data_IF_519258338354
#
_entry.id   IF_519258338354
#
_cell.length_a   1.000
_cell.length_b   1.000
_cell.length_c   1.000
_cell.angle_alpha   90.00
_cell.angle_beta   90.00
_cell.angle_gamma   90.00
#
_symmetry.space_group_name_H-M   'P 1'
#
loop_
_entity.id
_entity.type
_entity.pdbx_description
1 polymer ?
#
# COMPACT_ATOMS: atom_id res chain seq x y z
N UNK A 1 -0.69 5.52 -26.73
CA UNK A 1 0.46 4.85 -26.64
C UNK A 1 0.72 5.44 -25.18
N UNK A 2 0.06 6.81 -24.77
CA UNK A 2 0.61 7.54 -23.79
C UNK A 2 -0.53 6.76 -21.90
N UNK A 3 -1.52 6.40 -22.46
CA UNK A 3 -2.48 6.37 -21.65
C UNK A 3 -1.56 3.93 -20.94
N UNK A 4 -0.76 3.47 -22.03
CA UNK A 4 -0.26 2.57 -21.39
C UNK A 4 1.16 2.95 -20.36
N UNK A 5 1.61 4.02 -21.02
CA UNK A 5 2.56 4.50 -20.13
C UNK A 5 1.95 4.87 -18.99
N UNK A 6 1.40 5.49 -19.10
CA UNK A 6 0.57 5.93 -17.41
C UNK A 6 0.08 4.72 -16.56
N UNK A 7 -0.28 3.42 -17.14
CA UNK A 7 -0.50 2.00 -16.68
C UNK A 7 0.72 1.66 -16.48
N UNK A 8 1.97 1.61 -16.82
CA UNK A 8 2.82 1.14 -16.68
C UNK A 8 3.78 1.84 -16.15
N UNK A 9 3.79 3.35 -15.85
CA UNK A 9 4.44 3.49 -14.84
C UNK A 9 3.60 3.57 -13.38
N UNK A 10 2.50 3.69 -13.43
CA UNK A 10 2.31 3.57 -12.31
C UNK A 10 1.98 2.13 -11.23
N UNK A 11 1.80 0.73 -12.23
CA UNK A 11 2.12 -0.95 -11.55
C UNK A 11 3.89 -0.49 -11.10
N UNK A 12 4.33 0.22 -11.79
CA UNK A 12 5.89 -0.04 -11.41
C UNK A 12 6.16 0.94 -10.23
N UNK A 13 5.89 1.76 -10.31
CA UNK A 13 5.47 2.88 -8.69
C UNK A 13 4.88 1.62 -7.96
N UNK A 14 3.62 1.02 -8.04
CA UNK A 14 3.22 0.78 -6.92
C UNK A 14 3.94 -0.80 -6.72
N UNK A 15 4.51 -1.53 -8.04
CA UNK A 15 5.43 -2.60 -7.34
C UNK A 15 6.70 -2.32 -6.72
N UNK A 16 7.41 -1.03 -7.13
CA UNK A 16 8.07 -0.75 -6.07
C UNK A 16 7.83 -0.36 -4.39
N UNK A 17 6.62 0.62 -4.60
CA UNK A 17 6.20 0.66 -3.33
C UNK A 17 5.34 -0.64 -2.10
N UNK A 18 5.22 -1.75 -2.72
CA UNK A 18 4.40 -3.09 -2.55
C UNK A 18 6.00 -3.64 -1.72
N UNK A 19 6.79 -3.25 -2.34
CA UNK A 19 8.21 -4.33 -2.07
C UNK A 19 9.09 -3.46 -0.92
N UNK A 20 8.73 -2.08 -0.99
CA UNK A 20 9.31 -1.15 -0.02
C UNK A 20 8.51 -1.09 1.25
N UNK A 21 7.25 -1.75 1.46
CA UNK A 21 6.59 -2.30 2.34
C UNK A 21 6.91 -3.13 3.07
N UNK A 22 7.14 -3.93 2.58
CA UNK A 22 7.93 -5.12 3.20
C UNK A 22 9.06 -4.87 4.23
N UNK A 23 9.98 -3.97 3.49
CA UNK A 23 10.76 -3.70 4.75
C UNK A 23 10.32 -2.64 5.91
N UNK A 24 9.64 -1.40 5.73
CA UNK A 24 8.88 -0.88 6.98
C UNK A 24 7.93 -1.79 7.87
N UNK A 25 7.44 -2.77 7.50
CA UNK A 25 6.06 -4.03 8.29
C UNK A 25 7.21 -4.19 8.72
N UNK A 26 8.59 -4.62 8.62
CA UNK A 26 9.75 -5.20 9.06
C UNK A 26 10.30 -4.48 10.22
N UNK A 27 10.21 -3.37 10.38
CA UNK A 27 11.33 -2.56 11.20
C UNK A 27 9.65 -2.02 12.18
N UNK A 28 8.39 -1.93 11.23
CA UNK A 28 7.58 -1.71 12.28
C UNK A 28 7.40 -2.77 13.26
N UNK A 29 7.25 -4.29 12.81
CA UNK A 29 6.96 -5.03 13.83
C UNK A 29 7.90 -4.96 15.00
N UNK A 30 9.29 -4.82 14.43
CA UNK A 30 10.48 -4.96 16.10
C UNK A 30 9.97 -3.88 16.85
N UNK A 31 9.20 -2.31 15.95
CA UNK A 31 9.15 -1.66 17.12
C UNK A 31 7.89 -1.71 17.97
N UNK A 32 6.50 -2.67 17.41
CA UNK A 32 5.59 -3.18 18.15
C UNK A 32 5.65 -3.91 18.98
N UNK A 33 6.78 -4.56 18.50
CA UNK A 33 7.26 -5.94 20.04
C UNK A 33 7.94 -5.22 21.07
N UNK A 34 8.31 -4.45 21.06
CA UNK A 34 8.56 -3.35 22.22
C UNK A 34 8.01 -3.04 23.34
N UNK A 35 6.52 -2.41 22.60
CA UNK A 35 4.87 -1.84 23.06
C UNK A 35 4.30 -3.45 23.22
N UNK A 36 4.89 -4.31 23.37
CA UNK A 36 4.08 -5.97 23.70
C UNK A 36 3.60 -5.62 25.22
N UNK A 37 4.66 -5.47 25.65
CA UNK A 37 4.69 -5.30 27.67
C UNK A 37 3.18 -4.47 27.75
N UNK A 38 2.95 -3.07 27.32
CA UNK A 38 1.19 -2.58 27.37
C UNK A 38 0.36 -2.66 26.44
N UNK A 39 0.46 -2.95 25.17
CA UNK A 39 -0.24 -3.44 24.15
C UNK A 39 -0.77 -5.35 24.39
N UNK A 40 -0.16 -5.80 24.89
CA UNK A 40 -0.19 -7.58 24.87
C UNK A 40 -0.52 -7.71 23.66
N UNK A 41 -1.78 -8.76 23.69
CA UNK A 41 -2.33 -9.48 22.40
C UNK A 41 -2.56 -8.70 21.51
N UNK A 42 -2.62 -7.34 21.34
CA UNK A 42 -3.18 -6.42 20.36
C UNK A 42 -2.33 -5.68 19.70
N UNK A 43 -0.87 -6.18 19.78
CA UNK A 43 0.09 -6.05 18.99
C UNK A 43 -0.21 -6.64 17.55
N UNK A 44 -0.66 -7.98 17.33
CA UNK A 44 -1.38 -8.24 16.32
C UNK A 44 -2.06 -7.59 15.45
N UNK A 45 -3.41 -7.47 16.36
CA UNK A 45 -4.21 -6.67 15.97
C UNK A 45 -3.77 -5.24 14.85
N UNK A 46 -3.19 -4.36 15.88
CA UNK A 46 -2.55 -3.28 15.61
C UNK A 46 -1.52 -3.48 13.63
N UNK A 47 -0.80 -4.23 13.98
CA UNK A 47 -0.15 -4.88 12.59
C UNK A 47 -0.94 -5.37 11.16
N UNK A 48 -2.19 -6.28 11.67
CA UNK A 48 -3.17 -6.24 10.49
C UNK A 48 -3.73 -5.38 10.19
N UNK A 49 -4.48 -4.20 11.49
CA UNK A 49 -5.44 -3.30 10.75
C UNK A 49 -4.05 -2.55 10.16
N UNK A 50 -3.01 -1.79 9.90
CA UNK A 50 -1.96 -1.44 9.17
C UNK A 50 -2.11 -2.04 8.03
N UNK A 51 -1.09 -3.42 7.82
CA UNK A 51 -1.48 -4.14 6.30
C UNK A 51 -2.31 -3.86 5.79
N UNK A 52 -3.99 -4.28 6.59
CA UNK A 52 -5.26 -3.80 5.87
C UNK A 52 -5.42 -2.17 5.17
N UNK A 53 -5.04 -1.51 5.78
CA UNK A 53 -4.84 -0.31 5.19
C UNK A 53 -4.11 0.42 4.22
N UNK A 54 -2.48 -0.32 4.15
CA UNK A 54 -1.39 -0.52 3.60
C UNK A 54 -2.75 -1.02 1.96
N UNK A 55 -2.71 -2.15 2.42
CA UNK A 55 -3.19 -2.81 0.99
C UNK A 55 -4.45 -2.32 -0.01
N UNK A 56 -5.61 -1.50 0.83
CA UNK A 56 -6.44 -0.99 0.31
C UNK A 56 -5.92 0.45 -0.51
N UNK A 57 -4.95 1.28 0.25
CA UNK A 57 -4.18 2.33 -0.52
C UNK A 57 -3.35 1.47 -1.80
N UNK A 58 -2.65 0.40 -1.67
CA UNK A 58 -2.24 0.11 -3.31
C UNK A 58 -3.09 -0.44 -3.91
N UNK A 59 -4.38 -1.08 -3.62
CA UNK A 59 -5.84 -1.17 -4.43
C UNK A 59 -5.97 -0.60 -5.24
N UNK A 60 -6.26 1.07 -4.66
CA UNK A 60 -6.82 2.12 -5.00
C UNK A 60 -5.85 3.29 -5.54
N UNK A 61 -4.34 2.86 -5.29
CA UNK A 61 -3.96 3.73 -6.48
C UNK A 61 -3.43 2.85 -8.13
N UNK A 62 -4.07 1.79 -7.70
CA UNK A 62 -3.48 0.88 -8.46
C UNK A 62 -4.66 1.23 -10.10
N UNK A 63 -5.82 1.79 -9.11
CA UNK A 63 -7.23 2.18 -10.11
C UNK A 63 -7.20 3.45 -10.80
N UNK A 64 -6.53 3.30 -12.26
CA UNK A 64 -6.68 4.95 -12.60
C UNK A 64 -7.99 5.44 -12.30
N UNK A 65 -7.61 6.61 -12.18
CA UNK A 65 -8.83 7.70 -11.82
C UNK A 65 -9.88 7.49 -12.88
N UNK A 66 -11.44 7.48 -12.58
CA UNK A 66 -12.25 7.23 -13.81
C UNK A 66 -12.57 8.11 -14.51
N UNK A 67 -12.42 9.40 -13.55
CA UNK A 67 -12.28 10.63 -14.45
C UNK A 67 -11.37 10.92 -15.79
N UNK A 68 -10.39 10.82 -15.19
CA UNK A 68 -9.11 10.65 -16.61
C UNK A 68 -9.15 9.53 -17.58
N UNK A 69 -9.84 8.40 -17.38
CA UNK A 69 -10.35 7.22 -18.12
C UNK A 69 -11.06 7.88 -19.39
N UNK A 70 -12.38 8.50 -18.85
CA UNK A 70 -13.30 8.78 -19.35
C UNK A 70 -12.85 10.63 -20.62
N UNK A 71 -12.18 11.02 -19.88
CA UNK A 71 -12.12 12.52 -20.44
C UNK A 71 -10.76 11.95 -21.71
N UNK A 72 -10.22 11.01 -21.94
CA UNK A 72 -8.92 10.74 -22.85
C UNK A 72 -10.13 9.68 -24.05
N UNK A 73 -11.34 8.87 -23.84
CA UNK A 73 -11.98 8.62 -24.58
C UNK A 73 -12.62 8.91 -25.38
N UNK A 74 -13.26 10.51 -25.49
CA UNK A 74 -13.79 11.34 -26.42
C UNK A 74 -12.81 12.05 -27.19
#
# INVERSE_FOLDING_TARGET
AQMRQAIVGNATQIDFASRLWGCFRALMVGALEVLEPVLGDKVNLVVQTIDLHVQRFFAQALQLDPLQLRLEAT
#
